data_IF_831351674525
#
_entry.id   IF_831351674525
#
_cell.length_a   1.000
_cell.length_b   1.000
_cell.length_c   1.000
_cell.angle_alpha   90.00
_cell.angle_beta   90.00
_cell.angle_gamma   90.00
#
_symmetry.space_group_name_H-M   'P 1'
#
loop_
_entity.id
_entity.type
_entity.pdbx_description
1 polymer ?
#
# COMPACT_ATOMS: atom_id res chain seq x y z
N UNK A 1 19.65 2.40 -28.65
CA UNK A 1 18.42 1.61 -27.96
C UNK A 1 19.32 1.50 -26.61
N UNK A 2 18.60 2.36 -25.49
CA UNK A 2 19.26 2.28 -23.86
C UNK A 2 18.76 1.28 -22.76
N UNK A 3 20.04 0.30 -22.89
CA UNK A 3 19.50 -1.27 -21.54
C UNK A 3 19.05 -0.40 -20.55
N UNK A 4 17.93 -0.46 -20.36
CA UNK A 4 17.46 -0.41 -18.33
C UNK A 4 17.42 -1.56 -17.90
N UNK A 5 18.88 -1.61 -17.52
CA UNK A 5 18.95 -2.83 -16.63
C UNK A 5 17.94 -2.28 -15.43
N UNK A 6 17.17 -2.52 -15.07
CA UNK A 6 15.75 -2.70 -14.48
C UNK A 6 16.71 -3.04 -12.46
N UNK A 7 16.83 -1.45 -12.06
CA UNK A 7 17.92 -2.02 -10.46
C UNK A 7 17.04 -2.64 -9.20
N UNK A 8 16.99 -3.90 -9.51
CA UNK A 8 15.83 -4.65 -8.53
C UNK A 8 16.80 -4.83 -7.55
N UNK A 9 16.45 -4.52 -6.59
CA UNK A 9 17.39 -4.62 -5.08
C UNK A 9 17.22 -6.29 -4.86
N UNK A 10 18.65 -6.63 -4.95
CA UNK A 10 18.88 -8.04 -4.81
C UNK A 10 17.87 -8.62 -3.79
N UNK A 11 17.14 -9.78 -3.77
CA UNK A 11 16.47 -10.85 -2.86
C UNK A 11 17.40 -11.02 -1.29
N UNK A 12 16.89 -10.22 -0.32
CA UNK A 12 17.44 -10.09 1.25
C UNK A 12 17.23 -11.07 1.27
N UNK A 13 18.10 -11.72 2.76
CA UNK A 13 17.69 -12.89 2.97
C UNK A 13 16.67 -13.03 3.80
N UNK A 14 15.57 -12.18 4.47
CA UNK A 14 14.69 -11.54 5.30
C UNK A 14 13.44 -11.99 4.14
N UNK A 15 13.87 -11.70 3.07
CA UNK A 15 12.63 -11.88 1.94
C UNK A 15 12.52 -13.81 1.57
N UNK A 16 13.83 -13.92 1.64
CA UNK A 16 13.93 -15.91 1.53
C UNK A 16 13.74 -16.56 2.88
N UNK A 17 13.73 -15.78 4.30
CA UNK A 17 13.16 -16.44 5.22
C UNK A 17 11.71 -16.44 5.64
N UNK A 18 10.85 -14.86 5.10
CA UNK A 18 9.67 -15.20 4.65
C UNK A 18 9.01 -16.19 3.61
N UNK A 19 10.03 -16.37 2.12
CA UNK A 19 9.22 -17.53 1.38
C UNK A 19 9.08 -18.78 2.31
N UNK A 20 10.27 -18.77 2.65
CA UNK A 20 10.24 -20.41 3.67
C UNK A 20 9.18 -20.71 4.43
N UNK A 21 9.01 -19.74 5.38
CA UNK A 21 7.59 -19.55 6.30
C UNK A 21 6.39 -19.92 5.49
N UNK A 22 6.52 -18.99 4.06
CA UNK A 22 5.41 -19.13 3.48
C UNK A 22 4.91 -20.93 2.81
N UNK A 23 5.72 -21.63 2.33
CA UNK A 23 6.03 -22.96 2.13
C UNK A 23 5.51 -23.44 2.85
N UNK A 24 6.17 -23.43 4.30
CA UNK A 24 6.04 -24.44 5.46
C UNK A 24 4.56 -23.80 5.57
N UNK A 25 3.88 -23.08 5.63
CA UNK A 25 2.54 -22.62 5.83
C UNK A 25 1.91 -23.53 4.68
N UNK A 26 1.33 -23.22 3.30
CA UNK A 26 0.99 -24.06 2.67
C UNK A 26 1.10 -25.73 2.70
N UNK A 27 2.24 -25.67 3.33
CA UNK A 27 2.25 -27.93 3.63
C UNK A 27 1.22 -28.02 4.85
N UNK A 28 1.38 -26.78 5.46
CA UNK A 28 0.40 -26.72 6.73
C UNK A 28 -0.83 -27.22 6.23
N UNK A 29 -0.79 -26.23 5.94
CA UNK A 29 -2.83 -25.81 5.36
C UNK A 29 -3.26 -27.40 4.56
N UNK A 30 -2.45 -28.15 4.25
CA UNK A 30 -2.81 -29.39 3.71
C UNK A 30 -2.39 -30.35 4.70
N UNK A 31 -2.64 -30.31 5.94
CA UNK A 31 -1.92 -31.24 7.16
C UNK A 31 -0.73 -31.61 6.67
N UNK A 32 -0.18 -31.58 5.94
CA UNK A 32 1.59 -32.28 5.98
C UNK A 32 2.77 -31.56 6.44
N UNK A 33 3.68 -32.56 7.45
CA UNK A 33 4.19 -31.89 7.84
C UNK A 33 5.75 -31.62 7.10
N UNK A 34 5.94 -32.14 6.25
CA UNK A 34 6.76 -31.47 5.11
C UNK A 34 6.72 -30.69 4.07
N UNK A 35 6.97 -29.92 3.52
CA UNK A 35 7.41 -28.94 2.15
C UNK A 35 8.10 -29.68 1.36
N UNK A 36 7.13 -29.83 0.25
CA UNK A 36 7.46 -30.52 -1.09
C UNK A 36 7.65 -29.14 -2.41
N UNK A 37 8.31 -29.21 -3.29
CA UNK A 37 8.97 -28.66 -4.82
C UNK A 37 7.23 -27.67 -4.71
N UNK A 38 6.61 -28.41 -5.17
CA UNK A 38 5.08 -27.99 -5.35
C UNK A 38 4.82 -26.98 -4.78
N UNK A 39 4.52 -27.10 -3.12
CA UNK A 39 4.69 -25.76 -2.04
C UNK A 39 5.47 -24.36 -2.21
N UNK A 40 6.86 -24.51 -3.05
CA UNK A 40 8.05 -23.70 -3.35
C UNK A 40 7.19 -22.98 -5.04
N UNK A 41 6.57 -24.09 -5.44
CA UNK A 41 5.77 -23.36 -6.91
C UNK A 41 5.17 -22.61 -6.69
N UNK A 42 3.66 -23.05 -6.31
CA UNK A 42 2.40 -22.45 -5.51
C UNK A 42 3.55 -21.22 -4.99
N UNK A 43 4.07 -21.14 -3.70
CA UNK A 43 4.57 -19.56 -3.11
C UNK A 43 4.96 -18.56 -4.00
N UNK A 44 5.87 -19.23 -4.93
CA UNK A 44 6.42 -18.13 -5.90
C UNK A 44 5.12 -17.75 -6.94
N UNK A 45 4.46 -18.74 -7.47
CA UNK A 45 3.31 -18.03 -8.22
C UNK A 45 1.94 -17.14 -7.22
N UNK A 46 2.16 -17.33 -6.35
CA UNK A 46 1.53 -16.24 -5.49
C UNK A 46 2.37 -14.61 -5.07
N UNK A 47 3.10 -15.17 -4.95
CA UNK A 47 4.46 -14.23 -5.26
C UNK A 47 4.38 -13.36 -6.21
N UNK A 48 4.41 -14.00 -6.95
CA UNK A 48 4.25 -12.94 -8.51
C UNK A 48 2.91 -12.57 -9.02
N UNK A 49 2.04 -13.31 -8.37
CA UNK A 49 0.53 -13.17 -9.30
C UNK A 49 0.24 -11.49 -7.97
N UNK A 50 0.82 -11.35 -6.85
CA UNK A 50 1.23 -10.55 -5.90
C UNK A 50 1.79 -8.81 -6.05
N UNK A 51 2.69 -9.11 -7.01
CA UNK A 51 3.87 -8.37 -7.93
C UNK A 51 3.41 -7.69 -8.99
N UNK A 52 2.36 -8.70 -9.72
CA UNK A 52 1.45 -8.41 -10.83
C UNK A 52 0.34 -7.35 -9.83
N UNK A 53 -0.71 -7.72 -9.06
CA UNK A 53 -1.40 -7.11 -8.52
C UNK A 53 -1.04 -5.85 -7.89
N UNK A 54 0.22 -5.68 -7.46
CA UNK A 54 0.88 -4.57 -6.56
C UNK A 54 1.19 -3.37 -7.55
N UNK A 55 1.90 -3.70 -8.82
CA UNK A 55 2.87 -3.44 -9.73
C UNK A 55 2.14 -3.27 -10.99
N UNK A 56 1.35 -3.77 -11.71
CA UNK A 56 0.61 -3.35 -13.11
C UNK A 56 0.05 -2.42 -12.89
N UNK A 57 0.01 -1.45 -13.96
CA UNK A 57 -0.54 -0.41 -14.27
C UNK A 57 -2.24 -0.94 -14.71
N UNK A 58 -3.47 -0.12 -15.29
CA UNK A 58 -4.68 -0.13 -15.92
C UNK A 58 -4.03 -1.38 -17.32
N UNK A 59 -2.96 -1.15 -18.11
CA UNK A 59 -2.70 -1.88 -19.09
C UNK A 59 -1.37 -3.06 -18.95
N UNK A 60 -1.70 -3.54 -17.92
CA UNK A 60 -0.70 -4.69 -17.35
C UNK A 60 0.19 -4.88 -17.31
N UNK A 61 1.09 -3.60 -17.49
CA UNK A 61 2.72 -2.94 -17.63
C UNK A 61 2.79 -3.04 -15.79
N UNK A 62 4.11 -3.69 -15.63
CA UNK A 62 4.71 -3.80 -14.62
C UNK A 62 5.52 -2.41 -14.20
N UNK A 63 5.17 -1.15 -13.45
CA UNK A 63 5.34 0.05 -13.15
C UNK A 63 5.86 -0.02 -11.62
N UNK A 64 7.26 0.03 -11.48
CA UNK A 64 8.00 -0.57 -10.12
C UNK A 64 7.72 1.17 -9.32
N UNK A 65 7.44 2.31 -9.75
CA UNK A 65 6.91 3.35 -9.12
C UNK A 65 6.18 2.95 -7.78
N UNK A 66 5.44 2.00 -8.67
CA UNK A 66 4.30 1.33 -7.64
C UNK A 66 4.71 0.13 -6.52
N UNK A 67 5.75 -0.13 -6.76
CA UNK A 67 6.51 -1.03 -5.67
C UNK A 67 6.68 -0.52 -4.41
N UNK A 68 6.80 0.67 -3.94
CA UNK A 68 6.82 0.67 -2.54
C UNK A 68 4.77 1.41 -2.17
N UNK A 69 4.72 0.32 -1.21
CA UNK A 69 3.81 0.60 -0.33
C UNK A 69 4.64 1.49 0.88
N UNK A 70 5.68 2.47 -0.10
CA UNK A 70 6.08 3.47 0.93
C UNK A 70 7.06 4.55 -0.22
N UNK A 71 6.53 5.18 -1.49
CA UNK A 71 6.62 5.68 -1.81
C UNK A 71 6.27 7.59 -1.42
N UNK A 72 5.19 7.46 -1.13
CA UNK A 72 4.53 8.51 -0.57
C UNK A 72 4.31 8.75 1.38
N UNK A 73 5.03 7.91 2.06
CA UNK A 73 4.87 7.65 3.44
C UNK A 73 4.93 9.40 3.98
N UNK A 74 5.65 9.94 3.86
CA UNK A 74 5.92 11.27 3.80
C UNK A 74 5.05 11.63 3.67
N UNK A 75 3.90 12.19 2.59
CA UNK A 75 2.96 12.49 2.12
C UNK A 75 1.19 12.30 3.29
N UNK A 76 1.88 10.74 3.18
CA UNK A 76 0.64 10.29 3.85
C UNK A 76 0.80 10.56 5.25
N UNK A 77 1.50 10.69 5.87
CA UNK A 77 2.09 10.81 7.65
C UNK A 77 1.60 12.45 7.31
N UNK A 78 2.30 13.61 6.49
CA UNK A 78 1.96 15.08 6.52
C UNK A 78 0.70 15.33 6.34
N UNK A 79 -0.37 14.78 5.57
CA UNK A 79 -1.60 14.73 5.36
C UNK A 79 -2.41 14.09 6.66
N UNK A 80 -2.22 13.05 6.97
CA UNK A 80 -2.92 12.89 8.50
C UNK A 80 -2.93 13.41 9.56
N UNK A 81 -1.36 13.85 9.40
CA UNK A 81 -1.34 15.57 10.39
C UNK A 81 -2.11 16.20 10.12
N UNK A 82 -2.36 16.76 9.09
CA UNK A 82 -2.88 17.85 8.72
C UNK A 82 -4.50 17.48 8.97
N UNK A 83 -4.96 16.15 9.12
CA UNK A 83 -6.83 15.73 8.84
C UNK A 83 -6.79 15.95 10.46
N UNK A 84 -5.74 15.40 10.88
CA UNK A 84 -5.97 15.56 12.80
C UNK A 84 -5.85 17.26 13.24
N UNK A 85 -5.20 17.76 12.71
CA UNK A 85 -5.44 19.37 12.88
C UNK A 85 -6.39 19.99 12.95
N UNK A 86 -7.10 19.60 11.75
CA UNK A 86 -8.22 20.62 10.98
C UNK A 86 -9.36 20.04 11.79
N UNK A 87 -9.40 18.55 11.99
CA UNK A 87 -10.67 17.94 13.00
C UNK A 87 -10.63 18.46 14.43
N UNK A 88 -9.22 18.58 14.90
CA UNK A 88 -9.16 19.41 16.39
C UNK A 88 -9.81 20.43 16.32
N UNK A 89 -9.52 21.36 15.03
CA UNK A 89 -9.73 22.66 14.61
C UNK A 89 -11.38 22.83 14.96
N UNK A 90 -12.13 22.35 14.14
CA UNK A 90 -13.57 22.64 13.62
C UNK A 90 -14.41 21.38 14.48
N UNK A 91 -13.85 20.26 15.23
CA UNK A 91 -14.68 19.20 15.63
C UNK A 91 -15.34 18.31 15.27
N UNK A 92 -14.79 18.37 13.80
CA UNK A 92 -15.42 17.27 12.57
C UNK A 92 -14.64 16.65 12.12
N UNK A 93 -14.66 15.31 12.22
CA UNK A 93 -14.12 13.90 11.65
C UNK A 93 -14.01 13.63 10.45
N UNK A 94 -15.12 13.98 9.57
CA UNK A 94 -16.45 14.17 8.58
C UNK A 94 -15.69 14.52 7.58
N UNK A 95 -14.87 14.59 5.91
CA UNK A 95 -14.12 15.13 5.47
C UNK A 95 -15.05 14.95 3.83
N UNK A 96 -15.49 15.85 3.30
CA UNK A 96 -15.85 15.78 1.93
C UNK A 96 -14.96 15.86 0.83
N UNK A 97 -14.53 15.42 -0.51
CA UNK A 97 -13.81 15.54 -1.18
C UNK A 97 -13.05 16.87 -1.31
N UNK A 98 -13.86 17.76 -1.26
CA UNK A 98 -13.35 19.13 -1.48
C UNK A 98 -12.61 19.65 -0.63
N UNK A 99 -12.77 19.17 1.44
CA UNK A 99 -11.97 19.08 2.16
C UNK A 99 -10.80 18.71 1.70
N UNK A 100 -10.77 17.38 1.42
CA UNK A 100 -9.58 16.56 1.23
C UNK A 100 -8.53 17.13 0.06
N UNK A 101 -9.08 17.76 -0.99
CA UNK A 101 -8.20 18.65 -2.33
C UNK A 101 -7.82 19.74 -0.72
N UNK A 102 -8.62 20.86 -0.51
CA UNK A 102 -8.00 21.66 -0.04
C UNK A 102 -7.07 21.45 1.04
N UNK A 103 -7.29 20.51 1.70
CA UNK A 103 -6.08 20.52 2.83
C UNK A 103 -5.08 20.00 2.60
N UNK A 104 -4.93 18.98 1.14
CA UNK A 104 -3.31 18.89 0.55
C UNK A 104 -2.61 20.18 -0.66
N UNK A 105 -3.75 20.88 -0.60
CA UNK A 105 -3.47 22.29 -1.46
C UNK A 105 -3.21 23.11 -0.40
N UNK A 106 -3.03 23.25 0.85
CA UNK A 106 -2.83 24.06 2.38
C UNK A 106 -1.29 23.80 2.50
N UNK A 107 -1.09 21.66 2.58
CA UNK A 107 -0.04 21.77 2.87
C UNK A 107 0.97 21.18 1.93
N UNK A 108 0.88 21.82 0.81
CA UNK A 108 1.32 21.83 -0.68
C UNK A 108 2.11 20.36 -1.37
N UNK A 109 1.00 19.45 -0.89
CA UNK A 109 1.05 18.26 -1.34
C UNK A 109 0.81 18.35 -2.49
N UNK A 110 2.44 17.84 -3.57
CA UNK A 110 2.10 17.29 -5.19
C UNK A 110 1.70 16.39 -5.30
N UNK A 111 0.56 15.97 -5.31
CA UNK A 111 -0.28 14.71 -5.94
C UNK A 111 -0.44 14.60 -7.06
N UNK A 112 -0.22 14.06 -8.05
CA UNK A 112 -0.51 13.89 -9.46
C UNK A 112 -1.81 13.57 -10.00
N UNK A 113 -2.24 12.67 -9.23
CA UNK A 113 -3.74 11.38 -9.20
C UNK A 113 -4.15 11.67 -7.46
N UNK A 114 -4.69 12.84 -7.34
CA UNK A 114 -5.25 13.26 -5.65
C UNK A 114 -6.37 11.70 -5.54
N UNK A 115 -7.01 10.91 -6.53
CA UNK A 115 -8.03 10.29 -6.05
C UNK A 115 -7.37 8.56 -5.79
N UNK A 116 -7.03 8.23 -6.70
CA UNK A 116 -5.55 7.22 -6.47
C UNK A 116 -4.95 7.06 -4.84
N UNK A 117 -4.40 8.61 -4.64
CA UNK A 117 -3.61 8.51 -3.46
C UNK A 117 -4.93 8.24 -2.34
N UNK A 118 -6.34 8.87 -2.35
CA UNK A 118 -7.38 8.63 -1.56
C UNK A 118 -7.68 7.52 -1.06
N UNK A 119 -8.03 6.79 -2.32
CA UNK A 119 -8.10 5.29 -2.44
C UNK A 119 -7.45 4.35 -1.80
N UNK A 120 -6.13 4.66 -1.65
CA UNK A 120 -4.38 4.13 -1.11
C UNK A 120 -5.07 4.07 0.30
N UNK A 121 -5.17 5.24 1.11
CA UNK A 121 -5.38 6.06 2.15
C UNK A 121 -6.48 4.88 3.04
N UNK A 122 -7.26 4.68 2.05
CA UNK A 122 -8.52 3.74 2.32
C UNK A 122 -8.69 2.28 2.92
N UNK A 123 -8.02 1.72 1.43
CA UNK A 123 -7.62 -0.14 1.59
C UNK A 123 -6.16 0.24 2.52
N UNK A 124 -5.66 1.12 3.03
CA UNK A 124 -4.29 1.01 4.42
C UNK A 124 -5.64 1.28 6.03
N UNK A 125 -6.87 1.94 5.56
CA UNK A 125 -7.67 1.61 6.84
C UNK A 125 -6.98 2.87 7.55
N UNK A 126 -6.75 3.81 6.70
CA UNK A 126 -6.43 5.35 7.65
C UNK A 126 -7.28 6.31 7.77
N UNK A 127 -8.19 6.32 6.07
CA UNK A 127 -9.47 7.03 6.15
C UNK A 127 -10.55 6.36 5.49
N UNK A 128 -11.34 6.28 6.35
CA UNK A 128 -12.61 5.55 5.43
C UNK A 128 -13.69 6.05 4.42
N UNK A 129 -13.48 5.59 3.38
CA UNK A 129 -15.09 6.16 2.78
C UNK A 129 -16.37 5.35 3.41
N UNK A 130 -16.99 6.28 3.49
CA UNK A 130 -18.79 6.33 3.97
C UNK A 130 -19.17 7.35 3.29
N UNK A 131 -20.81 6.62 3.90
CA UNK A 131 -21.90 7.10 2.60
C UNK A 131 -22.21 8.80 2.34
N UNK A 132 -21.60 9.52 3.64
CA UNK A 132 -21.39 11.23 3.81
C UNK A 132 -19.97 11.61 3.60
N UNK A 133 -19.06 10.83 2.81
CA UNK A 133 -17.72 11.65 2.93
C UNK A 133 -16.86 10.20 3.39
N UNK A 134 -15.49 11.07 4.17
CA UNK A 134 -14.21 10.05 4.38
C UNK A 134 -14.02 10.32 5.94
N UNK A 135 -14.62 9.51 7.13
CA UNK A 135 -13.92 9.68 8.43
C UNK A 135 -12.74 9.14 8.57
N UNK A 136 -11.40 9.92 9.66
CA UNK A 136 -10.42 9.77 9.28
C UNK A 136 -10.87 8.71 10.59
N UNK A 137 -9.72 7.35 10.87
CA UNK A 137 -9.57 6.69 11.58
C UNK A 137 -8.78 7.11 12.70
N UNK A 138 -8.96 6.52 13.63
CA UNK A 138 -8.32 6.67 15.01
C UNK A 138 -6.96 6.07 15.07
N UNK A 139 -5.84 6.47 14.52
CA UNK A 139 -4.44 6.06 15.04
C UNK A 139 -3.87 6.79 15.99
N UNK A 140 -3.62 6.33 17.27
CA UNK A 140 -2.83 6.62 18.30
C UNK A 140 -1.52 6.55 17.50
N UNK A 141 -1.03 7.37 17.41
CA UNK A 141 0.57 7.93 16.82
C UNK A 141 1.46 7.65 18.37
N UNK A 142 1.41 6.55 18.89
CA UNK A 142 2.48 6.73 19.99
C UNK A 142 3.69 6.50 19.06
#
# INVERSE_FOLDING_TARGET
>A
MGNQTLDVPPVTTRQLESLKRLVEARAKAEHRQIATENDALDVIEILKASLVDTFSDEHGRIDFTRASGMSRTKEVKKFVMGLHAEAQRTGHDVFSMSDLKRIAQNLQLKIPMFEDFIDMINHQNVLLKRSKGYRLQGTQLG
#
